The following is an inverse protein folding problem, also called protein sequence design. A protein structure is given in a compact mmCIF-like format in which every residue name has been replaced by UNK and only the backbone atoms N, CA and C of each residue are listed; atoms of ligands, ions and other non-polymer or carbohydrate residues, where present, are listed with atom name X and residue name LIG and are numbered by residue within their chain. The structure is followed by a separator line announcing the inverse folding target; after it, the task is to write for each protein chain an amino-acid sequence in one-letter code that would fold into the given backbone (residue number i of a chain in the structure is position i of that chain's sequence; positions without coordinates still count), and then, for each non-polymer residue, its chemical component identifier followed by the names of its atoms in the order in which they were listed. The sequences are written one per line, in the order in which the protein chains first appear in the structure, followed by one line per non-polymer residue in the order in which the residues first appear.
data_IF_608097421995
#
_entry.id   IF_608097421995
#
_cell.length_a   1.000
_cell.length_b   1.000
_cell.length_c   1.000
_cell.angle_alpha   90.00
_cell.angle_beta   90.00
_cell.angle_gamma   90.00
#
_symmetry.space_group_name_H-M   'P 1'
#
loop_
_entity.id
_entity.type
_entity.pdbx_description
1 polymer ?
#
# COMPACT_ATOMS: atom_id res chain seq x y z
N UNK A 1 30.58 71.15 -20.45
CA UNK A 1 30.71 69.83 -21.17
C UNK A 1 30.78 68.91 -20.17
N UNK A 2 29.98 67.66 -20.70
CA UNK A 2 29.90 65.96 -20.30
C UNK A 2 30.17 65.79 -18.80
N UNK A 3 29.06 65.13 -18.18
CA UNK A 3 28.49 64.42 -18.31
C UNK A 3 29.29 63.06 -17.86
N UNK A 4 28.30 61.77 -17.15
CA UNK A 4 28.49 60.54 -17.33
C UNK A 4 29.70 59.78 -16.42
N UNK A 5 28.62 59.92 -15.40
CA UNK A 5 30.25 58.57 -14.07
C UNK A 5 28.75 58.82 -13.27
N UNK A 6 27.64 58.48 -13.53
CA UNK A 6 26.81 57.89 -11.89
C UNK A 6 25.85 56.61 -12.76
N UNK A 7 25.96 55.77 -13.30
CA UNK A 7 25.10 54.96 -14.14
C UNK A 7 25.78 53.20 -13.90
N UNK A 8 25.71 52.94 -12.68
CA UNK A 8 26.43 51.33 -12.17
C UNK A 8 25.71 51.45 -10.60
N UNK A 9 24.67 50.43 -9.97
CA UNK A 9 25.12 49.98 -9.45
C UNK A 9 23.37 50.74 -8.64
N UNK A 10 22.21 50.02 -8.98
CA UNK A 10 21.08 50.05 -8.10
C UNK A 10 20.39 49.13 -8.99
N UNK A 11 20.05 47.84 -9.06
CA UNK A 11 19.12 47.13 -9.61
C UNK A 11 19.75 45.86 -9.55
N UNK A 12 19.58 45.38 -7.47
CA UNK A 12 19.77 43.96 -6.95
C UNK A 12 19.04 43.88 -5.80
N UNK A 13 17.73 43.21 -5.18
CA UNK A 13 17.75 42.89 -3.83
C UNK A 13 15.88 43.52 -3.89
N UNK A 14 14.96 43.60 -4.81
CA UNK A 14 13.35 43.00 -4.49
C UNK A 14 12.92 41.96 -4.26
N UNK A 15 13.67 40.54 -3.98
CA UNK A 15 12.80 39.33 -4.48
C UNK A 15 13.42 38.24 -3.67
N UNK A 16 13.64 38.32 -2.31
CA UNK A 16 14.04 37.44 -1.37
C UNK A 16 12.96 37.31 -0.36
N UNK A 17 11.78 37.42 -0.51
CA UNK A 17 11.06 37.81 1.09
C UNK A 17 10.20 36.33 0.71
N UNK A 18 9.92 36.37 -0.79
CA UNK A 18 8.90 35.28 -0.86
C UNK A 18 9.45 33.58 -1.15
N UNK A 19 10.61 33.58 -1.89
CA UNK A 19 11.16 31.97 -1.60
C UNK A 19 11.27 31.49 0.01
N UNK A 20 11.17 32.22 1.02
CA UNK A 20 11.71 31.75 2.44
C UNK A 20 9.73 31.42 2.75
N UNK A 21 8.62 31.99 2.38
CA UNK A 21 7.16 31.43 2.67
C UNK A 21 7.27 30.67 1.55
N UNK A 22 6.90 30.38 0.19
CA UNK A 22 6.97 29.59 -0.92
C UNK A 22 7.37 28.09 -0.56
N UNK A 23 8.53 27.84 -0.26
CA UNK A 23 9.21 26.64 0.08
C UNK A 23 8.26 25.78 1.57
N UNK A 24 8.21 27.01 2.84
CA UNK A 24 7.69 25.94 3.53
C UNK A 24 6.14 25.40 3.56
N UNK A 25 5.40 26.67 3.03
CA UNK A 25 3.92 26.23 2.35
C UNK A 25 3.87 25.10 1.64
N UNK A 26 4.77 25.09 0.66
CA UNK A 26 4.51 23.67 -0.02
C UNK A 26 5.19 22.37 0.61
N UNK A 27 6.31 22.45 1.43
CA UNK A 27 6.36 20.80 1.91
C UNK A 27 5.73 20.22 2.46
N UNK A 28 4.69 21.01 3.60
CA UNK A 28 3.43 20.48 4.19
C UNK A 28 2.43 19.83 3.84
N UNK A 29 2.05 20.86 3.06
CA UNK A 29 0.88 20.51 1.74
C UNK A 29 1.38 19.42 0.72
N UNK A 30 2.71 19.29 0.08
CA UNK A 30 3.22 18.32 -0.36
C UNK A 30 3.03 16.81 0.26
N UNK A 31 3.36 17.00 1.32
CA UNK A 31 3.41 15.43 1.86
C UNK A 31 1.96 14.92 2.24
N UNK A 32 1.49 15.96 2.82
CA UNK A 32 -0.31 15.52 2.81
C UNK A 32 -0.32 14.89 2.19
N UNK A 33 -0.68 15.07 0.69
CA UNK A 33 -0.94 15.16 -0.60
C UNK A 33 -0.40 13.87 -1.21
N UNK A 34 0.60 13.81 -0.84
CA UNK A 34 1.83 12.62 -0.99
C UNK A 34 1.11 11.59 0.03
N UNK A 35 1.08 11.60 0.90
CA UNK A 35 0.38 10.45 2.43
C UNK A 35 -1.05 9.99 1.53
N UNK A 36 -2.73 10.64 1.14
CA UNK A 36 -3.30 10.63 0.58
C UNK A 36 -3.00 9.91 -0.59
N UNK A 37 -2.16 9.91 -1.81
CA UNK A 37 -2.32 9.39 -2.95
C UNK A 37 -1.34 7.87 -2.59
N UNK A 38 -0.29 7.58 -2.15
CA UNK A 38 -0.16 6.56 -1.88
C UNK A 38 -0.65 5.80 -0.67
N UNK A 39 -1.54 6.05 0.75
CA UNK A 39 -2.81 5.04 0.90
C UNK A 39 -3.57 4.83 -0.55
N UNK A 40 -4.09 5.72 -1.64
CA UNK A 40 -5.20 5.52 -2.57
C UNK A 40 -4.30 4.58 -3.23
N UNK A 41 -2.82 4.03 -3.52
CA UNK A 41 -2.03 3.21 -4.37
C UNK A 41 -2.53 2.05 -3.82
N UNK A 42 -1.85 1.86 -2.25
CA UNK A 42 -2.18 0.94 -1.50
C UNK A 42 -3.49 0.12 -1.47
N UNK A 43 -4.34 0.80 -1.23
CA UNK A 43 -5.69 0.76 -1.58
C UNK A 43 -5.91 -0.30 -2.84
N UNK A 44 -5.52 0.22 -3.76
CA UNK A 44 -5.63 -0.38 -5.30
C UNK A 44 -4.99 -1.34 -5.55
N UNK A 45 -3.66 -1.65 -5.29
CA UNK A 45 -2.59 -2.89 -4.98
C UNK A 45 -3.50 -4.11 -4.11
N UNK A 46 -3.71 -3.55 -2.79
CA UNK A 46 -4.68 -4.31 -2.42
C UNK A 46 -5.95 -5.19 -2.62
N UNK A 47 -7.04 -4.56 -3.66
CA UNK A 47 -7.90 -4.85 -4.60
C UNK A 47 -7.22 -6.16 -5.56
N UNK A 48 -6.11 -5.26 -6.13
CA UNK A 48 -5.94 -5.92 -7.57
C UNK A 48 -5.12 -7.37 -7.01
N UNK A 49 -4.12 -7.66 -5.92
CA UNK A 49 -4.19 -8.83 -4.71
C UNK A 49 -4.94 -9.56 -4.78
N UNK A 50 -6.76 -9.02 -3.81
CA UNK A 50 -7.70 -9.57 -3.39
C UNK A 50 -8.34 -10.24 -4.94
N UNK A 51 -8.44 -9.76 -6.22
CA UNK A 51 -8.76 -10.46 -7.01
C UNK A 51 -7.98 -11.29 -7.45
N UNK A 52 -6.40 -11.59 -7.52
CA UNK A 52 -5.71 -12.42 -8.02
C UNK A 52 -5.88 -13.61 -7.01
N UNK A 53 -6.03 -13.54 -5.58
CA UNK A 53 -5.98 -14.51 -4.94
C UNK A 53 -7.63 -15.05 -4.64
N UNK A 54 -8.25 -15.01 -5.44
CA UNK A 54 -10.08 -15.12 -5.90
C UNK A 54 -9.77 -16.01 -7.15
N UNK A 55 -8.80 -15.58 -7.82
CA UNK A 55 -9.00 -16.23 -9.45
C UNK A 55 -8.01 -17.53 -9.43
N UNK A 56 -6.91 -17.51 -8.22
CA UNK A 56 -6.40 -18.69 -7.45
C UNK A 56 -7.16 -19.30 -6.82
N UNK A 57 -7.98 -19.06 -6.04
CA UNK A 57 -9.33 -19.93 -5.73
C UNK A 57 -10.01 -20.67 -6.40
N UNK A 58 -10.88 -19.82 -7.51
CA UNK A 58 -11.53 -20.45 -8.33
C UNK A 58 -10.54 -21.64 -9.43
N UNK A 59 -9.06 -21.44 -9.12
CA UNK A 59 -8.39 -22.48 -10.33
C UNK A 59 -8.21 -23.79 -9.16
N UNK A 60 -8.48 -23.35 -8.20
CA UNK A 60 -8.34 -24.63 -7.32
C UNK A 60 -9.11 -25.07 -6.93
N UNK A 61 -10.59 -24.86 -7.07
CA UNK A 61 -12.13 -25.13 -7.31
C UNK A 61 -12.22 -26.09 -8.65
N UNK A 62 -11.47 -25.12 -9.81
CA UNK A 62 -11.54 -26.39 -10.79
C UNK A 62 -11.06 -27.58 -10.42
N UNK A 63 -9.98 -28.13 -10.02
CA UNK A 63 -9.60 -29.51 -9.77
C UNK A 63 -11.02 -30.13 -9.18
N UNK A 64 -11.69 -30.08 -8.92
CA UNK A 64 -13.09 -31.13 -8.59
C UNK A 64 -13.43 -31.56 -9.80
N UNK A 65 -13.58 -30.56 -10.56
CA UNK A 65 -14.30 -31.49 -12.16
C UNK A 65 -13.04 -32.36 -12.63
N UNK A 66 -11.89 -32.28 -12.48
CA UNK A 66 -10.86 -32.39 -12.92
C UNK A 66 -10.74 -34.36 -13.34
N UNK A 67 -10.67 -34.70 -14.23
CA UNK A 67 -10.90 -35.78 -15.38
C UNK A 67 -9.70 -36.44 -15.73
N UNK A 68 -8.85 -35.81 -15.66
CA UNK A 68 -7.21 -36.29 -16.73
C UNK A 68 -7.08 -35.51 -17.98
N UNK A 69 -7.68 -35.08 -18.45
CA UNK A 69 -7.35 -34.42 -19.88
C UNK A 69 -6.36 -33.33 -20.12
N UNK A 70 -5.82 -32.72 -19.25
CA UNK A 70 -4.99 -31.65 -19.79
C UNK A 70 -4.38 -31.09 -18.34
N UNK A 71 -3.78 -31.90 -17.66
CA UNK A 71 -3.14 -31.32 -16.46
C UNK A 71 -1.74 -30.88 -16.75
N UNK A 72 -0.91 -30.62 -17.47
CA UNK A 72 -0.08 -29.83 -18.09
C UNK A 72 -0.95 -28.70 -18.21
N UNK A 73 -1.89 -28.17 -18.72
CA UNK A 73 -2.23 -27.09 -18.59
C UNK A 73 -2.55 -26.39 -17.39
N UNK A 74 -3.36 -27.46 -16.68
CA UNK A 74 -3.83 -26.81 -14.95
C UNK A 74 -2.49 -26.76 -14.18
N UNK A 75 -1.45 -27.01 -14.23
CA UNK A 75 -0.31 -26.90 -13.58
C UNK A 75 0.41 -25.18 -14.06
N UNK A 76 0.46 -25.25 -15.58
CA UNK A 76 0.69 -24.28 -16.07
C UNK A 76 -0.28 -22.76 -15.78
N UNK A 77 -1.41 -23.10 -15.31
CA UNK A 77 -2.33 -22.17 -15.05
C UNK A 77 -1.99 -21.55 -13.50
N UNK A 78 -1.59 -22.54 -12.90
CA UNK A 78 -1.67 -22.22 -11.18
C UNK A 78 -0.16 -22.11 -11.08
N UNK A 79 0.89 -22.68 -11.96
CA UNK A 79 2.03 -21.41 -11.86
C UNK A 79 2.07 -20.29 -12.06
N UNK A 80 1.36 -19.67 -13.02
CA UNK A 80 1.26 -18.39 -13.28
C UNK A 80 0.61 -17.96 -12.28
N UNK A 81 -0.48 -18.65 -11.80
CA UNK A 81 -1.37 -17.56 -10.26
C UNK A 81 -0.44 -17.45 -9.39
N UNK A 82 0.61 -18.77 -9.35
CA UNK A 82 1.88 -17.89 -7.81
C UNK A 82 2.64 -17.08 -8.52
N UNK A 83 2.90 -17.22 -9.63
CA UNK A 83 3.83 -16.49 -9.62
C UNK A 83 3.61 -14.70 -9.75
N UNK A 84 1.90 -14.73 -10.56
CA UNK A 84 1.28 -13.05 -10.28
C UNK A 84 1.03 -13.18 -8.84
N UNK A 85 0.82 -14.13 -7.97
CA UNK A 85 0.08 -13.50 -6.61
C UNK A 85 1.79 -13.29 -5.78
N UNK A 86 3.14 -13.91 -6.19
CA UNK A 86 4.43 -13.12 -5.43
C UNK A 86 4.38 -11.91 -5.81
N UNK A 87 4.06 -11.47 -7.46
CA UNK A 87 4.56 -10.19 -7.55
C UNK A 87 3.09 -9.14 -7.19
N UNK A 88 1.69 -9.63 -6.88
CA UNK A 88 0.97 -8.75 -6.20
C UNK A 88 1.34 -8.79 -4.72
N UNK A 89 1.79 -9.75 -3.60
CA UNK A 89 1.90 -9.67 -2.41
C UNK A 89 3.52 -8.29 -2.24
N UNK A 90 4.36 -8.35 -2.69
CA UNK A 90 5.75 -7.73 -3.44
C UNK A 90 4.95 -6.20 -3.56
N UNK A 91 4.32 -6.38 -4.50
CA UNK A 91 3.71 -4.61 -4.91
C UNK A 91 2.76 -4.43 -3.30
N UNK A 92 1.99 -4.92 -2.99
CA UNK A 92 1.31 -4.87 -1.52
C UNK A 92 2.47 -3.78 -0.41
N UNK A 93 3.44 -4.86 -0.52
CA UNK A 93 4.06 -4.36 0.53
C UNK A 93 5.24 -3.27 0.34
N UNK A 94 5.62 -3.18 -1.08
CA UNK A 94 6.27 -2.08 -1.50
C UNK A 94 5.28 -0.74 -1.20
N UNK A 95 4.11 -0.75 -1.13
CA UNK A 95 3.08 0.50 -0.69
C UNK A 95 2.76 0.57 0.98
N UNK A 96 3.13 -0.75 1.69
CA UNK A 96 2.88 -0.32 2.80
C UNK A 96 4.12 0.10 3.33
N UNK A 97 5.35 0.16 3.30
CA UNK A 97 6.62 0.57 3.40
C UNK A 97 6.29 2.10 2.77
N UNK A 98 5.89 2.82 1.33
CA UNK A 98 6.29 3.76 1.33
C UNK A 98 5.19 5.19 1.87
N UNK A 99 4.08 4.28 2.43
CA UNK A 99 2.92 5.06 3.30
C UNK A 99 3.32 5.38 4.68
N UNK A 100 4.24 4.15 5.34
CA UNK A 100 5.45 3.73 6.45
C UNK A 100 5.95 5.24 6.52
N UNK A 101 6.66 5.31 5.57
CA UNK A 101 7.67 6.53 5.15
C UNK A 101 7.29 8.00 5.07
N UNK A 102 6.19 7.93 4.15
CA UNK A 102 6.07 9.34 4.32
C UNK A 102 4.62 9.73 5.54
N UNK A 103 4.39 8.97 6.02
CA UNK A 103 3.39 9.47 7.40
C UNK A 103 4.08 9.68 7.78
N UNK A 104 5.76 9.10 8.32
CA UNK A 104 6.79 9.33 9.86
C UNK A 104 7.27 10.51 9.12
N UNK A 105 7.43 11.12 8.03
CA UNK A 105 8.09 12.28 8.14
C UNK A 105 6.64 13.34 7.97
N UNK A 106 5.78 13.32 7.66
CA UNK A 106 4.81 14.31 7.87
C UNK A 106 4.72 14.16 9.26
N UNK A 107 4.40 13.66 10.07
CA UNK A 107 4.36 13.83 11.47
C UNK A 107 5.59 14.40 12.51
N UNK A 108 6.89 13.82 11.49
CA UNK A 108 8.04 14.68 12.57
C UNK A 108 7.34 15.75 12.00
N UNK A 109 7.50 16.40 10.73
CA UNK A 109 7.74 17.20 10.59
C UNK A 109 6.68 18.45 11.25
N UNK A 110 5.71 17.58 10.97
CA UNK A 110 3.83 18.68 11.85
C UNK A 110 4.41 18.80 13.19
N UNK A 111 5.09 17.93 14.08
CA UNK A 111 5.38 18.00 15.13
C UNK A 111 6.28 19.29 15.49
N UNK A 112 7.19 19.13 14.59
CA UNK A 112 8.30 20.55 14.32
C UNK A 112 7.62 21.54 14.41
N UNK A 113 6.56 21.69 13.36
CA UNK A 113 6.04 22.97 13.41
C UNK A 113 4.58 23.73 14.04
N UNK A 114 4.37 22.51 15.12
CA UNK A 114 3.60 22.78 15.85
C UNK A 114 4.55 23.73 17.18
N UNK A 115 5.42 23.39 17.36
CA UNK A 115 6.66 23.77 18.18
C UNK A 115 7.11 25.65 18.07
N UNK A 116 6.82 25.73 16.84
CA UNK A 116 7.22 27.16 16.12
C UNK A 116 5.78 28.18 16.06
N UNK A 117 4.84 27.65 16.55
CA UNK A 117 3.23 28.32 16.32
C UNK A 117 3.88 29.11 17.78
N UNK A 118 3.59 30.66 17.66
CA UNK A 118 3.47 31.26 18.59
C UNK A 118 2.13 31.60 19.11
N UNK A 119 0.86 31.51 18.66
CA UNK A 119 -0.81 31.67 18.85
C UNK A 119 -0.89 30.18 19.95
N UNK A 120 -1.29 30.30 21.28
CA UNK A 120 -1.58 29.45 21.97
C UNK A 120 -2.82 28.02 21.34
N UNK A 121 -3.92 28.61 20.70
CA UNK A 121 -5.14 28.39 20.51
C UNK A 121 -4.99 27.88 19.45
N UNK A 122 -3.98 28.57 17.99
CA UNK A 122 -3.91 27.72 16.68
C UNK A 122 -2.61 26.26 17.00
N UNK A 123 -1.86 26.74 18.09
CA UNK A 123 -0.78 25.53 18.71
C UNK A 123 -1.77 24.55 19.23
N UNK A 124 -2.79 24.51 19.96
CA UNK A 124 -3.72 23.47 20.37
C UNK A 124 -4.74 22.97 19.50
N UNK A 125 -4.90 23.53 18.56
CA UNK A 125 -5.81 23.08 17.13
C UNK A 125 -5.36 22.03 16.31
N UNK A 126 -4.01 22.88 16.16
CA UNK A 126 -2.99 21.61 15.12
C UNK A 126 -2.28 20.75 15.77
N UNK A 127 -2.11 20.45 17.60
CA UNK A 127 -1.74 19.75 18.12
C UNK A 127 -3.07 18.64 18.65
N UNK A 128 -4.63 19.08 18.61
CA UNK A 128 -5.36 18.13 18.58
C UNK A 128 -5.25 17.68 16.84
N UNK A 129 -5.56 17.86 15.84
CA UNK A 129 -5.21 17.33 14.83
C UNK A 129 -4.55 16.48 14.34
N UNK A 130 -3.05 16.84 14.82
CA UNK A 130 -1.99 15.66 14.93
C UNK A 130 -2.26 14.33 15.01
N UNK A 131 -2.82 14.38 16.78
CA UNK A 131 -3.06 13.77 17.81
C UNK A 131 -3.98 12.31 16.73
N UNK A 132 -5.19 13.31 16.45
CA UNK A 132 -6.49 12.65 15.50
C UNK A 132 -5.93 11.50 14.34
N UNK A 133 -4.85 12.74 13.58
CA UNK A 133 -4.53 11.81 12.48
C UNK A 133 -3.75 10.83 12.78
N UNK A 134 -2.90 10.85 13.73
CA UNK A 134 -2.48 9.58 14.49
C UNK A 134 -2.57 8.96 14.70
N UNK A 135 -3.84 8.83 15.36
CA UNK A 135 -4.56 7.47 15.89
C UNK A 135 -5.28 6.87 14.65
N UNK A 136 -6.09 7.92 13.35
CA UNK A 136 -6.36 7.04 12.35
C UNK A 136 -5.79 6.32 12.00
N UNK A 137 -4.38 6.80 11.90
CA UNK A 137 -3.17 6.45 10.58
C UNK A 137 -2.79 4.60 11.88
N UNK A 138 -2.44 4.97 12.86
CA UNK A 138 -2.11 3.42 13.58
C UNK A 138 -3.04 2.21 13.02
N UNK A 139 -4.70 3.00 13.02
CA UNK A 139 -5.66 2.00 13.31
C UNK A 139 -5.60 1.29 11.27
N UNK A 140 -5.17 2.12 10.31
CA UNK A 140 -4.80 1.77 9.05
C UNK A 140 -3.58 1.07 8.78
N UNK A 141 -2.49 1.57 9.52
CA UNK A 141 -1.20 0.64 9.84
C UNK A 141 -1.43 -0.49 9.92
N UNK A 142 -2.38 -0.69 11.16
CA UNK A 142 -2.46 -2.45 11.56
C UNK A 142 -3.03 -3.41 11.00
N UNK A 143 -4.40 -2.41 10.15
CA UNK A 143 -4.74 -3.26 9.13
C UNK A 143 -4.28 -3.52 7.77
N UNK A 144 -3.09 -2.49 7.59
CA UNK A 144 -2.52 -2.99 5.89
C UNK A 144 -1.45 -4.12 6.39
N UNK A 145 -0.78 -4.09 7.65
CA UNK A 145 0.50 -5.02 7.97
C UNK A 145 -0.50 -6.49 7.94
N UNK A 146 -1.56 -6.28 8.83
CA UNK A 146 -2.65 -8.14 9.09
C UNK A 146 -2.75 -8.16 7.53
N UNK A 147 -3.15 -7.58 6.74
CA UNK A 147 -3.76 -8.02 5.28
C UNK A 147 -2.12 -8.78 4.61
N UNK A 148 -1.45 -7.65 4.38
CA UNK A 148 -0.11 -8.08 3.72
C UNK A 148 0.72 -9.61 4.74
N UNK A 149 0.78 -9.72 6.05
CA UNK A 149 1.22 -11.05 6.76
C UNK A 149 0.10 -12.22 6.19
N UNK A 150 -1.27 -11.81 6.01
CA UNK A 150 -2.04 -12.76 5.54
C UNK A 150 -2.04 -13.52 4.25
N UNK A 151 -1.01 -12.96 3.12
CA UNK A 151 -0.27 -13.47 2.06
C UNK A 151 0.37 -14.72 1.94
N UNK A 152 1.61 -14.37 3.61
CA UNK A 152 2.17 -15.70 3.48
C UNK A 152 1.96 -16.96 3.38
N UNK A 153 0.73 -17.34 4.25
CA UNK A 153 0.06 -18.74 4.16
C UNK A 153 -0.51 -19.15 2.92
N UNK A 154 -0.91 -18.72 1.99
CA UNK A 154 -1.70 -18.60 0.84
C UNK A 154 -0.67 -18.82 -0.45
N UNK A 155 0.72 -17.67 -0.42
CA UNK A 155 1.89 -17.91 -1.28
C UNK A 155 2.51 -19.42 -0.90
N UNK A 156 2.60 -19.98 0.42
CA UNK A 156 3.14 -20.96 0.95
C UNK A 156 2.43 -22.26 0.23
N UNK A 157 1.42 -22.26 0.69
CA UNK A 157 0.96 -23.49 0.43
C UNK A 157 0.49 -23.51 -1.17
N UNK A 158 0.48 -22.39 -2.61
CA UNK A 158 0.37 -22.03 -3.89
C UNK A 158 2.07 -22.61 -3.90
N UNK A 159 3.05 -22.14 -3.59
CA UNK A 159 4.40 -22.93 -3.73
C UNK A 159 4.42 -24.26 -3.77
N UNK A 160 4.18 -24.35 -2.82
CA UNK A 160 3.99 -26.35 -2.61
C UNK A 160 3.69 -27.29 -3.23
N UNK A 161 1.52 -26.36 -4.33
CA UNK A 161 1.32 -27.26 -4.71
C UNK A 161 2.10 -26.99 -6.76
N UNK A 162 2.54 -26.11 -6.67
CA UNK A 162 3.77 -25.99 -8.23
C UNK A 162 4.82 -27.05 -7.83
N UNK A 163 5.49 -26.94 -6.59
CA UNK A 163 6.81 -27.42 -6.83
C UNK A 163 6.26 -29.32 -6.60
N UNK A 164 5.26 -29.73 -6.09
CA UNK A 164 4.45 -30.93 -6.14
C UNK A 164 4.05 -31.74 -7.61
N UNK A 165 3.21 -31.01 -7.92
CA UNK A 165 2.98 -31.19 -9.42
C UNK A 165 3.85 -31.10 -10.66
N UNK A 166 4.97 -30.03 -10.49
CA UNK A 166 5.80 -29.99 -11.32
C UNK A 166 6.84 -31.33 -11.54
N UNK A 167 6.82 -32.57 -10.70
CA UNK A 167 7.38 -34.05 -10.48
C UNK A 167 6.52 -35.12 -10.21
N UNK A 168 5.49 -34.52 -10.30
CA UNK A 168 4.63 -35.42 -9.96
C UNK A 168 3.15 -35.37 -10.75
N UNK A 169 3.26 -34.70 -12.39
CA UNK A 169 2.05 -34.33 -13.05
C UNK A 169 1.42 -35.83 -13.58
N UNK A 170 0.71 -36.41 -12.61
CA UNK A 170 -0.26 -37.48 -13.26
C UNK A 170 -1.90 -37.51 -12.46
N UNK A 171 -2.64 -38.11 -12.22
CA UNK A 171 -3.98 -38.41 -11.89
C UNK A 171 -3.85 -38.27 -10.51
N UNK A 172 -3.00 -39.11 -9.34
CA UNK A 172 -2.98 -39.22 -8.13
C UNK A 172 -2.15 -38.46 -7.43
N UNK A 173 -1.40 -37.67 -8.50
CA UNK A 173 -0.86 -36.15 -7.73
C UNK A 173 -2.25 -35.47 -7.55
N UNK A 174 -3.42 -34.95 -8.61
CA UNK A 174 -4.04 -34.22 -8.34
C UNK A 174 -4.92 -34.47 -7.38
N UNK A 175 -5.32 -36.25 -7.21
CA UNK A 175 -5.85 -36.46 -6.02
C UNK A 175 -5.68 -35.93 -4.74
N UNK A 176 -4.40 -36.19 -4.58
CA UNK A 176 -4.16 -35.50 -3.16
C UNK A 176 -3.91 -33.99 -2.99
N UNK A 177 -3.61 -32.98 -4.22
CA UNK A 177 -4.34 -31.94 -4.02
C UNK A 177 -5.65 -31.43 -3.74
N UNK A 178 -6.53 -32.43 -4.10
CA UNK A 178 -7.96 -32.28 -3.78
C UNK A 178 -8.51 -32.04 -2.26
N UNK A 179 -7.75 -33.12 -1.46
CA UNK A 179 -7.53 -33.09 0.05
C UNK A 179 -7.11 -31.66 0.65
N UNK A 180 -6.22 -30.97 -0.03
CA UNK A 180 -5.36 -29.53 0.68
C UNK A 180 -6.35 -28.77 -0.24
N UNK A 181 -7.72 -28.33 -0.83
CA UNK A 181 -8.16 -27.51 -1.28
C UNK A 181 -9.00 -27.21 -0.16
N UNK A 182 -9.92 -27.74 0.66
CA UNK A 182 -10.37 -26.54 2.07
C UNK A 182 -9.21 -26.21 2.88
N UNK A 183 -7.76 -26.37 2.79
CA UNK A 183 -7.40 -25.95 3.69
C UNK A 183 -6.85 -24.10 2.72
N UNK A 184 -6.45 -24.04 1.43
CA UNK A 184 -6.12 -22.78 0.89
C UNK A 184 -7.49 -22.38 0.91
N UNK A 185 -8.64 -22.71 1.08
CA UNK A 185 -9.93 -22.16 0.80
C UNK A 185 -10.26 -21.31 2.16
N UNK A 186 -9.62 -22.03 2.89
CA UNK A 186 -9.87 -20.99 4.78
C UNK A 186 -8.79 -19.62 4.67
N UNK A 187 -7.30 -19.92 3.91
CA UNK A 187 -6.18 -19.14 4.01
C UNK A 187 -6.54 -17.92 2.97
N UNK A 188 -7.30 -18.13 1.99
CA UNK A 188 -7.45 -17.62 0.94
C UNK A 188 -9.13 -16.55 1.19
N UNK A 189 -10.00 -16.96 2.18
CA UNK A 189 -10.88 -16.56 2.97
C UNK A 189 -10.51 -15.44 3.81
N UNK A 190 -9.45 -16.20 4.66
CA UNK A 190 -8.53 -14.76 5.93
C UNK A 190 -8.12 -13.58 5.21
N UNK A 191 -7.43 -13.73 3.78
CA UNK A 191 -6.55 -13.41 3.40
C UNK A 191 -7.73 -12.03 2.48
N UNK A 192 -8.87 -12.26 1.80
CA UNK A 192 -9.29 -11.76 1.74
C UNK A 192 -10.34 -10.75 2.60
N UNK A 193 -10.88 -11.24 3.78
CA UNK A 193 -11.45 -10.78 4.66
C UNK A 193 -10.70 -9.48 5.62
N UNK A 194 -8.93 -10.07 5.76
CA UNK A 194 -8.04 -8.91 6.03
C UNK A 194 -7.96 -7.66 5.06
N UNK A 195 -7.82 -7.89 3.94
CA UNK A 195 -7.56 -6.90 2.79
C UNK A 195 -9.10 -6.17 2.87
N UNK A 196 -10.05 -6.76 2.71
CA UNK A 196 -11.42 -5.92 3.01
C UNK A 196 -11.69 -4.92 4.31
N UNK A 197 -11.00 -5.30 5.37
CA UNK A 197 -10.88 -4.35 6.29
C UNK A 197 -9.52 -3.20 6.18
N UNK A 198 -8.49 -3.40 5.57
CA UNK A 198 -7.66 -2.83 5.24
C UNK A 198 -8.20 -1.84 4.51
N UNK A 199 -8.81 -1.77 3.28
CA UNK A 199 -9.66 -1.34 2.41
C UNK A 199 -10.06 -0.38 3.12
N UNK A 200 -11.23 -0.62 3.85
CA UNK A 200 -12.61 0.14 4.74
C UNK A 200 -11.40 1.28 6.30
N UNK A 201 -10.76 0.60 6.63
CA UNK A 201 -9.55 1.65 6.96
C UNK A 201 -8.93 2.80 6.41
N UNK A 202 -8.37 2.70 5.21
CA UNK A 202 -7.64 3.16 4.34
C UNK A 202 -9.01 4.70 3.63
N UNK A 203 -10.14 3.92 3.22
CA UNK A 203 -11.24 4.75 2.99
C UNK A 203 -11.79 5.81 4.16
N UNK A 204 -11.56 5.28 5.61
CA UNK A 204 -11.60 5.95 6.50
C UNK A 204 -10.84 6.99 6.81
N UNK A 205 -9.55 6.56 6.62
CA UNK A 205 -8.60 7.99 6.81
C UNK A 205 -8.88 9.14 6.10
N UNK A 206 -8.78 8.24 4.51
CA UNK A 206 -8.45 9.70 3.16
C UNK A 206 -9.91 10.22 3.63
N UNK A 207 -11.11 9.91 4.05
CA UNK A 207 -12.65 10.90 4.59
C UNK A 207 -11.86 11.54 5.25
N UNK A 208 -11.72 11.34 6.63
CA UNK A 208 -10.73 12.11 7.68
C UNK A 208 -9.86 12.75 7.44
N UNK A 209 -9.03 12.25 6.75
CA UNK A 209 -7.96 13.44 6.10
C UNK A 209 -8.12 14.63 5.09
N UNK A 210 -9.63 14.09 4.38
CA UNK A 210 -9.69 15.59 3.34
C UNK A 210 -10.41 16.44 4.38
N UNK A 211 -11.19 16.00 5.47
CA UNK A 211 -11.79 17.29 6.18
C UNK A 211 -11.54 18.02 6.90
#
# INVERSE_FOLDING_TARGET
MIRLLIAAVLLVGSGCQTAYYSVWETLGKEKRHLLKEEVQKATEEQEQATQQFKDVLTRMKEMYGFQGGDLEQFYNKLKADYEESEERAEAVRKRIDNVEQIAADLFKEWEKEISEISNPNLKAKSSASLRSTKERYVRLHKAMNRAEESMDPVLKKLKDYVLYLKHNLNAQAVGALKQEVGDIETEVKKLIGDMGKSIKEAEAFLSAFES
#
